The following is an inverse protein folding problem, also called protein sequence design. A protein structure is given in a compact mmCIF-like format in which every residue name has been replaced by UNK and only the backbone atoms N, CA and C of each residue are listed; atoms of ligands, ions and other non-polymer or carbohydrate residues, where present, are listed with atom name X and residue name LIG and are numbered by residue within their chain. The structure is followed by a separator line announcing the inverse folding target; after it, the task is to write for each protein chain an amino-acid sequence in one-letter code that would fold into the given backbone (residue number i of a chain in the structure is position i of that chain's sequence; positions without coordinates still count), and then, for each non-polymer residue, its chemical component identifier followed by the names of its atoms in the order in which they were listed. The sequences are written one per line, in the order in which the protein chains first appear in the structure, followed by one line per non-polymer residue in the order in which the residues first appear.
data_IF_523260320620
#
_entry.id   IF_523260320620
#
_cell.length_a   1.000
_cell.length_b   1.000
_cell.length_c   1.000
_cell.angle_alpha   90.00
_cell.angle_beta   90.00
_cell.angle_gamma   90.00
#
_symmetry.space_group_name_H-M   'P 1'
#
loop_
_entity.id
_entity.type
_entity.pdbx_description
1 polymer ?
#
# COMPACT_ATOMS: atom_id res chain seq x y z
N UNK A 1 27.41 -26.28 5.56
CA UNK A 1 25.91 -26.18 5.48
C UNK A 1 26.37 -25.56 6.82
N UNK A 2 24.98 -24.41 6.45
CA UNK A 2 24.59 -23.33 7.86
C UNK A 2 23.71 -23.98 9.18
N UNK A 3 24.80 -24.40 10.15
CA UNK A 3 23.80 -24.61 11.27
C UNK A 3 22.96 -23.45 11.58
N UNK A 4 21.41 -24.27 12.31
CA UNK A 4 20.40 -23.54 12.88
C UNK A 4 20.59 -22.97 13.59
N UNK A 5 20.61 -21.68 14.59
CA UNK A 5 20.88 -20.60 15.72
C UNK A 5 19.79 -20.64 16.65
N UNK A 6 20.09 -21.46 17.70
CA UNK A 6 18.91 -20.84 18.97
C UNK A 6 19.09 -20.42 19.92
N UNK A 7 18.83 -19.26 20.08
CA UNK A 7 18.30 -18.63 21.54
C UNK A 7 18.01 -19.16 22.52
N UNK A 8 18.63 -19.70 23.72
CA UNK A 8 17.98 -20.13 24.81
C UNK A 8 18.04 -18.84 26.27
N UNK A 9 16.64 -18.39 26.57
CA UNK A 9 16.80 -17.83 27.15
C UNK A 9 15.91 -18.09 28.42
N UNK A 10 16.75 -18.44 29.62
CA UNK A 10 16.46 -19.03 30.95
C UNK A 10 17.33 -19.02 31.48
N UNK A 11 17.19 -18.99 32.69
CA UNK A 11 17.87 -18.31 34.25
C UNK A 11 18.55 -19.26 34.65
N UNK A 12 18.50 -20.63 34.53
CA UNK A 12 19.52 -21.85 34.96
C UNK A 12 20.09 -22.81 33.14
N UNK A 13 20.77 -22.00 32.68
CA UNK A 13 21.19 -22.65 31.39
C UNK A 13 21.75 -23.94 31.02
N UNK A 14 22.40 -23.95 32.54
CA UNK A 14 23.16 -25.63 33.18
C UNK A 14 22.14 -27.07 32.27
N UNK A 15 20.57 -26.49 32.55
CA UNK A 15 20.01 -27.61 32.08
C UNK A 15 19.74 -28.05 30.65
N UNK A 16 20.77 -27.46 30.09
CA UNK A 16 20.76 -27.45 28.29
C UNK A 16 21.59 -28.35 28.36
N UNK A 17 22.69 -28.58 28.80
CA UNK A 17 23.76 -29.31 28.58
C UNK A 17 23.84 -30.90 27.77
N UNK A 18 22.86 -31.38 28.16
CA UNK A 18 22.79 -32.93 27.55
C UNK A 18 21.98 -32.88 26.30
N UNK A 19 21.77 -31.82 26.07
CA UNK A 19 20.80 -31.62 24.63
C UNK A 19 21.88 -30.71 23.49
N UNK A 20 22.79 -30.01 23.98
CA UNK A 20 24.08 -29.43 22.89
C UNK A 20 24.53 -30.27 21.84
N UNK A 21 25.35 -31.50 22.29
CA UNK A 21 25.73 -32.60 21.55
C UNK A 21 24.42 -33.24 20.52
N UNK A 22 23.73 -33.54 20.94
CA UNK A 22 22.26 -34.28 19.89
C UNK A 22 22.31 -33.14 19.29
N UNK A 23 22.09 -31.57 19.92
CA UNK A 23 21.57 -30.76 18.63
C UNK A 23 22.26 -30.43 17.95
N UNK A 24 23.72 -30.36 17.70
CA UNK A 24 24.68 -30.48 16.75
C UNK A 24 24.51 -31.34 15.90
N UNK A 25 24.39 -33.00 16.54
CA UNK A 25 25.06 -33.87 15.62
C UNK A 25 23.49 -33.87 14.59
N UNK A 26 22.16 -33.19 14.78
CA UNK A 26 20.79 -33.63 14.50
C UNK A 26 21.43 -33.82 12.90
N UNK A 27 20.86 -34.74 12.30
CA UNK A 27 20.50 -35.10 11.22
C UNK A 27 19.72 -34.02 10.00
N UNK A 28 20.56 -33.67 8.95
CA UNK A 28 19.64 -32.60 8.09
C UNK A 28 20.42 -31.01 8.43
N UNK A 29 20.20 -30.61 9.33
CA UNK A 29 20.00 -29.16 9.75
C UNK A 29 20.86 -29.14 10.91
N UNK A 30 21.87 -28.99 11.26
CA UNK A 30 22.18 -29.04 12.96
C UNK A 30 22.05 -27.61 13.60
N UNK A 31 22.08 -27.83 14.83
CA UNK A 31 21.53 -26.66 15.77
C UNK A 31 23.25 -26.13 16.80
N UNK A 32 22.80 -24.83 16.79
CA UNK A 32 24.06 -24.31 17.67
C UNK A 32 23.12 -23.53 18.91
N UNK A 33 23.25 -23.94 19.65
CA UNK A 33 21.97 -23.50 20.93
C UNK A 33 23.52 -21.96 21.41
N UNK A 34 22.92 -20.73 21.49
CA UNK A 34 23.06 -19.59 22.83
C UNK A 34 22.21 -19.32 23.72
N UNK A 35 23.02 -18.78 24.40
CA UNK A 35 22.43 -18.94 25.73
C UNK A 35 22.37 -17.49 26.19
N UNK A 36 21.17 -16.93 27.31
CA UNK A 36 20.77 -15.19 27.47
C UNK A 36 20.40 -16.42 28.89
N UNK A 37 20.57 -15.20 30.13
CA UNK A 37 19.87 -15.62 31.37
C UNK A 37 18.71 -14.40 31.91
N UNK A 38 18.86 -13.37 31.06
CA UNK A 38 17.36 -12.59 31.51
C UNK A 38 16.82 -12.22 30.28
N UNK A 39 15.61 -11.68 30.16
CA UNK A 39 14.81 -11.63 28.85
C UNK A 39 15.08 -10.30 27.94
N UNK A 40 16.08 -9.27 28.80
CA UNK A 40 16.87 -7.92 28.65
C UNK A 40 17.83 -8.38 27.63
N UNK A 41 18.73 -9.18 27.93
CA UNK A 41 19.81 -9.73 27.28
C UNK A 41 19.69 -10.55 26.48
N UNK A 42 18.48 -11.52 26.35
CA UNK A 42 18.00 -12.13 25.27
C UNK A 42 17.59 -10.95 23.76
N UNK A 43 16.60 -9.73 24.52
CA UNK A 43 16.08 -9.22 23.14
C UNK A 43 17.24 -8.31 22.49
N UNK A 44 18.38 -8.05 23.73
CA UNK A 44 19.33 -7.00 23.31
C UNK A 44 20.43 -8.32 21.81
N UNK A 45 20.50 -9.46 22.23
CA UNK A 45 21.14 -10.68 21.58
C UNK A 45 20.29 -10.84 19.88
N UNK A 46 18.69 -10.68 20.03
CA UNK A 46 18.04 -11.26 19.24
C UNK A 46 18.16 -9.78 18.48
N UNK A 47 18.73 -8.53 18.72
CA UNK A 47 18.33 -7.55 17.35
C UNK A 47 19.91 -7.46 17.14
N UNK A 48 21.11 -8.24 17.30
CA UNK A 48 22.40 -8.50 16.53
C UNK A 48 21.85 -9.36 15.21
N UNK A 49 20.45 -10.14 15.10
CA UNK A 49 20.56 -11.04 14.00
C UNK A 49 20.73 -12.35 13.92
N UNK A 50 20.56 -13.24 12.94
CA UNK A 50 21.08 -13.94 12.53
C UNK A 50 20.51 -15.59 13.84
N UNK A 51 19.62 -15.08 14.59
CA UNK A 51 18.66 -16.45 15.28
C UNK A 51 17.60 -16.91 14.59
N UNK A 52 17.38 -17.99 14.26
CA UNK A 52 16.45 -18.98 13.53
C UNK A 52 15.17 -19.07 14.63
N UNK A 53 15.35 -19.51 15.80
CA UNK A 53 14.42 -19.73 16.69
C UNK A 53 15.11 -19.39 18.67
N UNK A 54 13.88 -19.02 18.75
CA UNK A 54 14.01 -18.89 20.43
C UNK A 54 13.26 -19.97 21.16
N UNK A 55 13.97 -20.70 22.43
CA UNK A 55 13.40 -21.31 23.79
C UNK A 55 13.35 -20.05 25.04
N UNK A 56 12.30 -19.61 24.93
CA UNK A 56 11.90 -18.55 26.29
C UNK A 56 11.28 -19.27 27.47
N UNK A 57 11.65 -19.56 28.52
CA UNK A 57 11.31 -19.33 29.60
C UNK A 57 10.54 -17.86 30.41
N UNK A 58 9.34 -18.49 30.36
CA UNK A 58 8.38 -17.62 31.10
C UNK A 58 8.70 -17.30 32.31
N UNK A 59 9.02 -17.28 33.29
CA UNK A 59 9.97 -17.41 34.17
C UNK A 59 11.31 -16.55 34.62
N UNK A 60 11.28 -15.32 34.01
CA UNK A 60 13.13 -15.22 34.08
C UNK A 60 12.78 -14.38 35.09
N UNK A 61 14.50 -13.76 35.87
CA UNK A 61 14.85 -12.93 36.73
C UNK A 61 14.02 -11.49 36.90
N UNK A 62 13.75 -10.72 35.57
CA UNK A 62 13.42 -9.93 34.96
C UNK A 62 12.39 -9.44 34.41
N UNK A 63 11.56 -10.75 34.49
CA UNK A 63 10.25 -11.05 33.75
C UNK A 63 9.58 -12.28 33.70
N UNK A 64 8.02 -11.99 34.16
CA UNK A 64 7.17 -13.78 34.54
C UNK A 64 6.07 -13.72 33.66
N UNK A 65 5.88 -15.40 33.15
CA UNK A 65 4.57 -15.07 32.82
C UNK A 65 4.52 -14.82 31.54
N UNK A 66 2.97 -14.71 31.12
CA UNK A 66 2.60 -13.61 29.58
C UNK A 66 3.27 -13.07 29.53
N UNK A 67 3.59 -11.88 30.46
CA UNK A 67 4.27 -10.28 30.34
C UNK A 67 5.38 -10.58 29.53
N UNK A 68 6.32 -11.93 29.73
CA UNK A 68 7.85 -12.43 29.41
C UNK A 68 7.23 -12.78 27.78
N UNK A 69 6.46 -13.85 27.42
CA UNK A 69 6.06 -13.61 26.06
C UNK A 69 5.87 -12.26 24.82
N UNK A 70 4.64 -11.48 25.88
CA UNK A 70 4.42 -10.16 24.90
C UNK A 70 5.29 -9.29 24.88
N UNK A 71 6.33 -8.78 25.93
CA UNK A 71 7.32 -8.08 25.58
C UNK A 71 8.42 -8.90 24.10
N UNK A 72 9.09 -10.03 24.27
CA UNK A 72 9.21 -10.19 23.13
C UNK A 72 8.37 -10.51 21.94
N UNK A 73 7.08 -10.86 21.84
CA UNK A 73 6.60 -10.41 20.82
C UNK A 73 6.40 -9.36 20.23
N UNK A 74 6.35 -8.15 20.70
CA UNK A 74 6.14 -6.85 20.24
C UNK A 74 7.44 -6.21 19.64
N UNK A 75 8.68 -7.12 19.70
CA UNK A 75 9.54 -6.62 18.69
C UNK A 75 9.98 -7.78 18.01
N UNK A 76 9.90 -8.90 18.19
CA UNK A 76 10.38 -10.03 17.44
C UNK A 76 9.89 -11.52 17.03
N UNK A 77 8.04 -11.07 16.56
CA UNK A 77 7.42 -11.72 16.54
C UNK A 77 7.94 -12.86 14.60
N UNK A 78 8.66 -12.02 14.38
CA UNK A 78 8.95 -12.50 13.08
C UNK A 78 9.76 -14.38 12.81
N UNK A 79 10.62 -13.91 14.89
CA UNK A 79 11.44 -15.21 14.89
C UNK A 79 10.53 -16.24 15.91
N UNK A 80 9.81 -17.75 15.48
CA UNK A 80 9.41 -18.24 15.89
C UNK A 80 10.09 -18.65 17.46
N UNK A 81 9.20 -18.48 18.56
CA UNK A 81 9.45 -18.73 19.86
C UNK A 81 9.09 -20.04 20.47
N UNK A 82 9.25 -20.93 21.15
CA UNK A 82 8.94 -21.89 21.96
C UNK A 82 8.95 -21.71 23.65
N UNK A 83 7.93 -21.67 24.10
CA UNK A 83 7.69 -21.30 25.72
C UNK A 83 8.30 -22.75 26.37
N UNK A 84 8.94 -22.39 27.40
CA UNK A 84 9.14 -23.65 28.54
C UNK A 84 8.79 -22.77 29.63
N UNK A 85 8.75 -23.76 30.49
CA UNK A 85 7.90 -23.81 31.68
C UNK A 85 8.22 -24.82 32.52
N UNK A 86 8.38 -24.97 33.96
CA UNK A 86 8.99 -26.20 35.14
C UNK A 86 7.39 -26.95 35.53
N UNK A 87 6.19 -25.99 35.20
CA UNK A 87 5.19 -26.90 35.44
C UNK A 87 4.26 -26.67 34.07
N UNK A 88 3.48 -27.66 34.23
CA UNK A 88 2.08 -27.69 33.33
C UNK A 88 0.74 -26.97 33.82
N UNK A 89 0.92 -25.96 32.94
CA UNK A 89 -0.47 -24.81 33.49
C UNK A 89 -1.05 -25.31 31.58
N UNK A 90 -2.90 -25.88 31.54
CA UNK A 90 -3.08 -25.64 30.50
C UNK A 90 -3.86 -24.15 29.72
N UNK A 91 -3.91 -23.18 30.99
CA UNK A 91 -4.34 -22.11 30.40
C UNK A 91 -3.15 -21.01 29.98
N UNK A 92 -1.94 -21.41 30.97
CA UNK A 92 -1.09 -20.73 30.58
C UNK A 92 -0.35 -21.09 28.88
N UNK A 93 -0.43 -22.77 28.69
CA UNK A 93 -0.31 -23.37 26.77
C UNK A 93 -0.91 -22.86 25.89
N UNK A 94 -1.87 -22.40 26.61
CA UNK A 94 -3.36 -21.90 25.72
C UNK A 94 -3.27 -20.59 25.43
N UNK A 95 -3.03 -20.05 26.31
CA UNK A 95 -2.73 -17.92 26.47
C UNK A 95 -1.42 -17.81 25.54
N UNK A 96 -0.11 -18.36 25.75
CA UNK A 96 0.95 -18.60 24.85
C UNK A 96 0.87 -18.68 23.53
N UNK A 97 -0.09 -19.86 23.04
CA UNK A 97 0.10 -19.96 21.64
C UNK A 97 -1.46 -19.32 20.77
N UNK A 98 -1.84 -18.21 21.42
CA UNK A 98 -2.68 -17.02 20.82
C UNK A 98 -1.85 -15.99 21.12
N UNK A 99 -0.79 -15.93 21.98
CA UNK A 99 -0.23 -14.48 21.89
C UNK A 99 1.24 -14.99 21.19
N UNK A 100 1.20 -16.41 19.95
CA UNK A 100 1.96 -16.48 18.93
C UNK A 100 3.33 -17.39 18.97
N UNK A 101 3.49 -17.64 20.31
CA UNK A 101 4.53 -19.26 20.38
C UNK A 101 3.64 -20.38 19.49
N UNK A 102 4.94 -21.13 19.11
CA UNK A 102 5.09 -22.02 18.34
C UNK A 102 4.59 -23.48 18.93
N UNK A 103 5.23 -23.50 20.27
CA UNK A 103 4.88 -24.55 21.38
C UNK A 103 4.94 -23.97 22.56
N UNK A 104 4.43 -24.85 23.33
CA UNK A 104 5.03 -24.87 24.56
C UNK A 104 5.47 -26.06 25.55
N UNK A 105 6.73 -26.33 25.98
CA UNK A 105 7.26 -27.58 26.18
C UNK A 105 7.85 -27.26 28.15
N UNK A 106 7.69 -28.65 28.70
CA UNK A 106 8.06 -28.83 29.83
C UNK A 106 9.44 -28.67 30.05
N UNK A 107 9.97 -27.95 31.07
CA UNK A 107 11.68 -28.59 31.32
C UNK A 107 11.65 -29.96 31.31
N UNK A 108 11.31 -30.86 32.53
CA UNK A 108 11.18 -32.19 32.66
C UNK A 108 11.17 -32.72 31.39
N UNK A 109 10.44 -32.78 30.79
CA UNK A 109 10.30 -33.14 29.67
C UNK A 109 11.06 -33.45 28.39
N UNK A 110 12.23 -32.30 28.24
CA UNK A 110 13.25 -31.99 27.48
C UNK A 110 13.88 -33.20 26.66
N UNK A 111 13.74 -33.98 25.81
CA UNK A 111 14.51 -34.73 24.93
C UNK A 111 14.94 -34.52 23.74
N UNK A 112 16.33 -34.71 23.08
CA UNK A 112 17.03 -34.39 22.32
C UNK A 112 15.70 -34.15 21.15
N UNK A 113 15.33 -35.11 20.97
CA UNK A 113 14.65 -35.88 19.58
C UNK A 113 12.79 -34.69 19.56
N UNK A 114 12.43 -34.77 20.66
CA UNK A 114 11.43 -33.98 20.93
C UNK A 114 11.78 -32.24 20.35
N UNK A 115 12.77 -31.89 21.13
CA UNK A 115 13.63 -30.96 20.53
C UNK A 115 13.87 -30.17 19.47
N UNK A 116 14.43 -31.24 18.83
CA UNK A 116 14.96 -31.11 17.56
C UNK A 116 13.73 -30.73 16.55
N UNK A 117 12.79 -31.90 17.01
CA UNK A 117 11.28 -32.06 15.90
C UNK A 117 10.55 -30.64 16.36
N UNK A 118 10.81 -30.08 17.23
CA UNK A 118 9.54 -28.87 17.73
C UNK A 118 10.15 -27.50 16.84
N UNK A 119 11.60 -27.52 16.96
CA UNK A 119 12.42 -26.17 16.74
C UNK A 119 12.16 -26.38 15.10
N UNK A 120 12.18 -27.42 14.66
CA UNK A 120 12.18 -27.63 12.94
C UNK A 120 10.78 -27.22 12.87
N UNK A 121 10.07 -27.43 13.42
CA UNK A 121 7.82 -27.21 12.91
C UNK A 121 8.06 -25.57 13.26
N UNK A 122 8.55 -25.66 13.97
CA UNK A 122 8.18 -23.93 14.17
C UNK A 122 9.25 -23.39 13.31
N UNK A 123 10.58 -23.65 12.94
CA UNK A 123 10.43 -22.31 12.20
C UNK A 123 10.19 -22.98 10.41
N UNK A 124 9.75 -24.57 10.20
CA UNK A 124 8.80 -24.37 8.93
C UNK A 124 7.84 -23.68 8.92
N UNK A 125 7.16 -23.75 10.01
CA UNK A 125 5.95 -23.16 10.11
C UNK A 125 5.75 -21.18 9.80
N UNK A 126 6.48 -21.02 10.53
CA UNK A 126 7.10 -19.59 10.73
C UNK A 126 7.55 -19.30 9.17
N UNK A 127 8.00 -20.18 8.36
CA UNK A 127 9.06 -19.85 6.40
C UNK A 127 7.71 -20.00 6.19
N UNK A 128 6.24 -20.66 6.45
CA UNK A 128 5.26 -20.88 5.48
C UNK A 128 4.52 -19.62 5.66
N UNK A 129 4.42 -19.00 6.65
CA UNK A 129 3.89 -18.13 7.18
C UNK A 129 4.21 -16.79 5.99
N UNK A 130 5.44 -16.42 6.40
CA UNK A 130 6.01 -15.49 5.57
C UNK A 130 5.76 -15.33 4.56
N UNK A 131 5.74 -16.67 3.68
CA UNK A 131 5.37 -17.19 2.32
C UNK A 131 4.28 -17.07 1.89
N UNK A 132 3.09 -17.41 2.65
CA UNK A 132 2.03 -16.79 2.56
C UNK A 132 1.46 -15.16 2.63
N UNK A 133 2.04 -14.81 3.49
CA UNK A 133 1.69 -13.02 3.50
C UNK A 133 2.70 -12.31 2.43
N UNK A 134 3.91 -12.99 1.63
CA UNK A 134 4.47 -12.27 0.72
C UNK A 134 3.41 -12.74 -0.38
N UNK A 135 2.66 -13.81 -0.48
CA UNK A 135 2.10 -13.61 -1.53
C UNK A 135 0.82 -13.70 -1.69
N UNK A 136 -0.32 -13.29 -0.65
CA UNK A 136 -1.11 -12.50 -0.46
C UNK A 136 -0.55 -10.82 -0.35
N UNK A 137 0.03 -10.29 -0.06
CA UNK A 137 0.69 -9.21 -0.27
C UNK A 137 0.98 -8.39 -2.12
N UNK A 138 1.64 -9.80 -2.47
CA UNK A 138 1.78 -9.80 -4.23
C UNK A 138 0.08 -9.71 -4.80
N UNK A 139 -0.81 -10.51 -4.46
CA UNK A 139 -1.74 -10.99 -5.07
C UNK A 139 -2.29 -9.40 -4.64
N UNK A 140 -2.31 -8.79 -3.66
CA UNK A 140 -2.85 -7.37 -3.29
C UNK A 140 -2.67 -6.48 -4.33
N UNK A 141 -1.06 -5.86 -4.78
CA UNK A 141 -0.30 -5.44 -5.39
C UNK A 141 -1.06 -5.15 -6.73
N UNK A 142 -1.13 -6.41 -7.24
CA UNK A 142 -1.48 -7.13 -8.75
C UNK A 142 -2.82 -6.68 -8.75
N UNK A 143 -3.76 -7.11 -7.94
CA UNK A 143 -5.27 -6.51 -7.80
C UNK A 143 -5.61 -5.27 -7.82
N UNK A 144 -4.88 -4.26 -7.15
CA UNK A 144 -5.03 -3.11 -6.81
C UNK A 144 -4.45 -1.98 -7.59
N UNK A 145 -3.20 -2.19 -8.21
CA UNK A 145 -1.95 -1.69 -8.84
C UNK A 145 -1.51 -1.57 -10.42
N UNK A 146 -1.29 -0.78 -10.99
CA UNK A 146 -1.08 -0.57 -12.15
C UNK A 146 0.25 -1.28 -12.88
N UNK A 147 0.91 -2.04 -13.44
CA UNK A 147 2.24 -2.02 -13.23
C UNK A 147 3.10 -1.72 -13.84
N UNK A 148 2.75 -0.29 -14.96
CA UNK A 148 3.35 0.23 -15.63
C UNK A 148 3.27 1.64 -14.87
N UNK A 149 2.35 2.14 -14.21
CA UNK A 149 2.33 3.40 -13.89
C UNK A 149 2.73 3.77 -12.31
N UNK A 150 2.71 2.53 -11.76
CA UNK A 150 2.98 2.16 -9.83
C UNK A 150 1.29 2.83 -9.18
N UNK A 151 0.88 3.61 -10.04
CA UNK A 151 -0.68 3.77 -9.53
C UNK A 151 -1.51 2.90 -9.07
N UNK A 152 -2.89 3.59 -8.34
CA UNK A 152 -3.93 2.60 -8.67
C UNK A 152 -4.33 2.49 -9.76
N UNK A 153 -5.02 0.96 -10.09
CA UNK A 153 -5.52 0.83 -10.77
C UNK A 153 -7.03 0.96 -11.05
N UNK A 154 -7.78 0.31 -11.96
CA UNK A 154 -9.35 0.92 -11.88
C UNK A 154 -9.81 -0.02 -10.37
N UNK A 155 -9.67 -0.86 -10.44
CA UNK A 155 -10.42 -1.80 -9.20
C UNK A 155 -9.58 -1.43 -7.54
N UNK A 156 -8.77 -0.61 -7.59
CA UNK A 156 -7.88 -0.22 -6.61
C UNK A 156 -8.51 1.42 -6.00
N UNK A 157 -8.75 1.85 -7.28
CA UNK A 157 -9.68 3.71 -7.22
C UNK A 157 -11.03 3.47 -7.08
N UNK A 158 -11.80 2.12 -6.98
CA UNK A 158 -13.39 1.31 -7.18
C UNK A 158 -13.41 1.89 -5.64
N UNK A 159 -12.61 1.10 -5.01
CA UNK A 159 -13.16 0.77 -3.87
C UNK A 159 -12.50 2.12 -2.98
N UNK A 160 -11.46 2.86 -3.02
CA UNK A 160 -11.30 4.31 -2.33
C UNK A 160 -12.26 5.10 -2.99
N UNK A 161 -12.99 5.36 -3.78
CA UNK A 161 -14.18 5.92 -4.70
C UNK A 161 -15.38 5.71 -3.56
N UNK A 162 -15.81 4.26 -3.34
CA UNK A 162 -17.07 4.24 -2.66
C UNK A 162 -16.76 4.45 -0.98
N UNK A 163 -15.93 4.72 -0.47
CA UNK A 163 -15.21 5.49 0.96
C UNK A 163 -15.35 6.63 1.21
N UNK A 164 -14.89 7.40 -0.09
CA UNK A 164 -14.81 8.84 -0.53
C UNK A 164 -16.21 9.37 -0.97
N UNK A 165 -17.16 8.66 -1.26
CA UNK A 165 -18.58 8.91 -1.62
C UNK A 165 -19.17 9.31 -0.73
N UNK A 166 -19.12 8.16 0.48
CA UNK A 166 -19.80 7.89 1.89
C UNK A 166 -19.48 8.94 2.79
N UNK A 167 -17.80 9.09 2.82
CA UNK A 167 -17.42 10.07 3.75
C UNK A 167 -17.47 11.66 3.51
N UNK A 168 -18.27 12.16 2.29
CA UNK A 168 -18.48 12.99 1.63
C UNK A 168 -19.69 13.89 1.93
N UNK A 169 -20.76 12.41 1.70
CA UNK A 169 -21.93 12.15 2.13
C UNK A 169 -22.00 12.80 3.46
N UNK A 170 -21.38 12.01 4.31
CA UNK A 170 -21.46 11.96 5.93
C UNK A 170 -21.09 14.23 6.98
N UNK A 171 -20.24 14.27 5.88
CA UNK A 171 -19.33 15.68 6.01
C UNK A 171 -20.07 16.94 5.27
N UNK A 172 -20.96 16.29 4.04
CA UNK A 172 -21.95 17.52 3.62
C UNK A 172 -20.67 18.19 2.53
N UNK A 173 -19.20 17.52 2.26
CA UNK A 173 -18.42 18.27 1.74
C UNK A 173 -18.80 17.04 0.18
N UNK A 174 -17.64 18.26 -0.56
CA UNK A 174 -17.89 18.16 -2.03
C UNK A 174 -16.78 16.97 -2.78
N UNK A 175 -17.00 16.43 -3.52
CA UNK A 175 -16.11 15.26 -4.50
C UNK A 175 -15.91 15.61 -5.43
N UNK A 176 -14.89 16.00 -6.10
CA UNK A 176 -14.96 16.44 -7.51
C UNK A 176 -14.35 14.86 -7.91
N UNK A 177 -14.14 14.62 -9.21
CA UNK A 177 -13.20 13.89 -9.86
C UNK A 177 -13.22 14.75 -11.32
N UNK A 178 -11.76 13.94 -11.69
CA UNK A 178 -11.15 14.69 -12.97
C UNK A 178 -10.21 13.35 -13.40
N UNK A 179 -10.99 13.09 -14.85
CA UNK A 179 -10.83 12.48 -15.63
C UNK A 179 -9.73 12.81 -17.01
N UNK A 180 -8.28 12.85 -16.78
CA UNK A 180 -7.05 12.76 -17.84
C UNK A 180 -7.13 12.15 -18.61
N UNK A 181 -7.60 12.12 -20.03
CA UNK A 181 -7.01 11.85 -21.33
C UNK A 181 -6.11 11.88 -22.30
N UNK A 182 -5.05 11.19 -22.24
CA UNK A 182 -3.50 11.87 -23.30
C UNK A 182 -4.13 12.03 -24.33
N UNK A 183 -3.95 12.93 -25.64
CA UNK A 183 -4.34 13.31 -26.85
C UNK A 183 -3.08 12.58 -27.58
N UNK A 184 -3.78 11.87 -28.49
CA UNK A 184 -3.00 11.32 -29.65
C UNK A 184 -2.09 10.02 -28.95
N UNK A 185 -2.11 9.16 -28.47
CA UNK A 185 -1.35 8.21 -27.50
C UNK A 185 -1.58 7.21 -28.13
N UNK A 186 -2.53 6.93 -28.62
CA UNK A 186 -2.62 5.56 -29.37
C UNK A 186 -1.68 5.36 -31.34
N UNK A 187 -1.81 6.87 -31.26
CA UNK A 187 -0.59 7.46 -32.64
C UNK A 187 1.14 7.19 -32.14
N UNK A 188 1.15 7.63 -30.73
CA UNK A 188 2.28 7.65 -30.29
C UNK A 188 3.00 6.31 -30.46
N UNK A 189 2.05 5.00 -29.93
CA UNK A 189 2.19 3.92 -29.63
C UNK A 189 2.41 2.86 -31.32
N UNK A 190 1.31 3.77 -31.97
CA UNK A 190 1.99 2.71 -32.94
C UNK A 190 3.25 3.39 -34.11
N UNK A 191 3.77 4.74 -33.58
CA UNK A 191 4.60 4.85 -34.26
C UNK A 191 6.03 4.64 -33.45
N UNK A 192 5.64 4.71 -32.25
CA UNK A 192 7.46 4.64 -31.83
C UNK A 192 7.44 3.40 -30.92
N UNK A 193 6.04 2.56 -30.92
CA UNK A 193 5.95 1.27 -29.91
C UNK A 193 5.44 1.44 -28.88
N UNK A 194 5.07 0.15 -27.86
CA UNK A 194 4.46 0.68 -26.61
C UNK A 194 5.50 0.45 -25.70
N UNK A 195 6.79 0.47 -25.86
CA UNK A 195 7.91 0.62 -25.26
C UNK A 195 8.32 2.06 -24.76
N UNK A 196 8.07 2.81 -25.70
CA UNK A 196 7.79 4.31 -25.42
C UNK A 196 7.11 5.05 -25.22
N UNK A 197 5.73 4.24 -24.66
CA UNK A 197 4.56 4.84 -24.00
C UNK A 197 4.11 4.61 -23.58
N UNK A 198 4.97 3.17 -22.46
CA UNK A 198 5.02 3.09 -21.06
C UNK A 198 6.16 4.05 -20.53
N UNK A 199 7.14 4.53 -21.40
CA UNK A 199 7.71 5.69 -20.98
C UNK A 199 7.09 7.20 -20.31
N UNK A 200 6.44 7.55 -21.49
CA UNK A 200 5.35 8.58 -21.33
C UNK A 200 4.46 8.12 -20.15
N UNK A 201 4.16 7.28 -19.99
CA UNK A 201 2.81 6.99 -19.46
C UNK A 201 3.33 6.92 -17.67
N UNK A 202 4.59 6.65 -17.73
CA UNK A 202 5.41 6.50 -16.07
C UNK A 202 5.60 8.28 -15.81
N UNK A 203 6.34 9.09 -16.93
CA UNK A 203 6.24 10.39 -16.62
C UNK A 203 5.02 11.26 -16.57
N UNK A 204 4.51 11.06 -17.46
CA UNK A 204 2.64 11.37 -17.01
C UNK A 204 2.53 11.03 -15.51
N UNK A 205 2.72 9.86 -15.07
CA UNK A 205 2.10 9.53 -13.53
C UNK A 205 2.49 10.53 -12.57
N UNK A 206 4.22 10.67 -12.92
CA UNK A 206 4.77 11.49 -11.82
C UNK A 206 4.42 12.83 -11.94
N UNK A 207 4.35 13.32 -12.81
CA UNK A 207 3.88 14.73 -13.23
C UNK A 207 2.29 15.15 -12.17
N UNK A 208 1.77 13.86 -12.32
CA UNK A 208 0.24 14.21 -11.96
C UNK A 208 0.84 14.28 -10.73
N UNK A 209 1.43 13.06 -10.12
CA UNK A 209 1.52 13.20 -8.67
C UNK A 209 2.50 14.17 -7.90
N UNK A 210 3.06 14.99 -8.78
CA UNK A 210 3.39 16.06 -8.26
C UNK A 210 2.58 17.55 -8.23
N UNK A 211 1.80 17.37 -8.86
CA UNK A 211 0.56 18.56 -9.20
C UNK A 211 -0.16 18.16 -7.73
N UNK A 212 -0.43 16.97 -7.41
CA UNK A 212 -1.74 16.48 -6.70
C UNK A 212 -1.20 16.71 -5.15
N UNK A 213 -2.67 16.89 -3.95
CA UNK A 213 -1.58 17.07 -2.50
C UNK A 213 -2.07 15.27 -2.09
N UNK A 214 -1.47 15.13 -1.15
CA UNK A 214 -1.11 13.82 -0.38
C UNK A 214 -2.76 13.38 0.16
N UNK A 215 -3.68 14.05 -0.26
CA UNK A 215 -5.07 13.70 0.20
C UNK A 215 -5.85 13.27 -1.19
N UNK A 216 -4.96 13.37 -2.32
CA UNK A 216 -5.74 13.28 -3.24
C UNK A 216 -5.16 11.87 -3.64
N UNK A 217 -6.37 11.30 -4.58
CA UNK A 217 -6.14 9.77 -5.02
C UNK A 217 -5.73 10.10 -6.39
N UNK A 218 -4.60 9.08 -6.98
CA UNK A 218 -4.80 8.92 -8.51
C UNK A 218 -4.55 7.71 -8.89
N UNK A 219 -5.26 7.55 -9.86
CA UNK A 219 -5.46 6.11 -10.32
C UNK A 219 -4.86 5.68 -11.90
N UNK A 220 -4.85 4.79 -12.73
CA UNK A 220 -4.43 4.70 -14.07
C UNK A 220 -5.47 3.94 -14.17
N UNK A 221 -6.93 3.91 -15.55
CA UNK A 221 -7.93 3.50 -15.43
C UNK A 221 -8.44 2.74 -16.90
N UNK A 222 -7.37 3.18 -17.27
CA UNK A 222 -7.35 2.83 -19.20
C UNK A 222 -6.21 2.98 -19.47
N UNK A 223 -6.05 2.40 -21.00
CA UNK A 223 -4.71 2.62 -21.50
C UNK A 223 -3.67 4.13 -21.97
N UNK A 224 -4.78 4.86 -21.77
CA UNK A 224 -3.90 6.28 -22.33
C UNK A 224 -5.13 7.35 -20.77
N UNK A 225 -5.70 6.78 -19.74
CA UNK A 225 -6.45 7.21 -18.98
C UNK A 225 -5.89 7.04 -17.43
N UNK A 226 -6.19 8.35 -16.66
CA UNK A 226 -5.91 8.67 -15.74
C UNK A 226 -6.97 9.19 -14.23
N UNK A 227 -7.33 8.85 -13.44
CA UNK A 227 -8.48 9.27 -12.92
C UNK A 227 -7.66 9.90 -11.67
N UNK A 228 -8.19 11.08 -11.05
CA UNK A 228 -8.03 11.60 -9.97
C UNK A 228 -9.56 12.55 -9.05
N UNK A 229 -9.27 11.38 -8.03
CA UNK A 229 -9.92 11.81 -6.93
C UNK A 229 -9.76 13.14 -5.86
N UNK A 230 -10.67 14.23 -5.71
CA UNK A 230 -10.25 15.55 -5.19
C UNK A 230 -11.40 15.47 -4.05
N UNK A 231 -11.02 14.67 -2.77
CA UNK A 231 -11.47 15.49 -1.79
C UNK A 231 -11.69 16.49 -0.78
N UNK A 232 -13.28 17.03 -0.23
CA UNK A 232 -13.37 18.53 0.05
C UNK A 232 -12.76 19.42 -0.71
N UNK A 233 -12.77 19.71 -2.00
CA UNK A 233 -12.57 20.66 -2.87
C UNK A 233 -13.47 21.30 -3.90
N UNK A 234 -13.60 22.27 -3.30
CA UNK A 234 -14.52 23.15 -4.56
C UNK A 234 -14.68 22.77 -5.92
N UNK A 235 -15.55 23.90 -6.73
CA UNK A 235 -15.28 23.36 -8.21
C UNK A 235 -13.93 24.58 -8.71
N UNK A 236 -14.13 25.65 -7.79
CA UNK A 236 -12.83 26.83 -8.59
C UNK A 236 -11.86 26.02 -7.83
N UNK A 237 -11.27 25.18 -7.40
CA UNK A 237 -10.10 24.67 -6.74
C UNK A 237 -9.79 23.57 -7.30
N UNK A 238 -10.90 22.92 -8.13
CA UNK A 238 -10.57 21.72 -8.49
C UNK A 238 -10.55 22.44 -10.40
N UNK A 239 -10.99 23.27 -10.85
CA UNK A 239 -10.57 23.56 -12.14
C UNK A 239 -9.44 24.03 -12.16
N UNK A 240 -8.61 24.82 -11.17
CA UNK A 240 -6.85 25.42 -10.89
C UNK A 240 -6.48 24.22 -10.99
N UNK A 241 -6.61 23.12 -10.44
CA UNK A 241 -6.14 21.68 -9.81
C UNK A 241 -5.99 21.20 -12.02
N UNK A 242 -6.95 20.73 -11.94
CA UNK A 242 -7.14 20.62 -13.46
C UNK A 242 -6.57 21.18 -14.66
N UNK A 243 -5.85 22.74 -13.99
CA UNK A 243 -5.26 23.17 -15.19
C UNK A 243 -4.00 23.34 -14.96
N UNK A 244 -3.34 23.39 -13.54
CA UNK A 244 -1.94 22.80 -13.31
C UNK A 244 -1.57 21.44 -13.90
N UNK A 245 -2.39 20.52 -13.85
CA UNK A 245 -2.05 19.00 -14.23
C UNK A 245 -1.81 19.13 -16.27
N UNK A 246 -2.55 20.11 -16.63
CA UNK A 246 -2.93 19.99 -18.26
C UNK A 246 -1.44 20.67 -18.28
N UNK A 247 -1.19 21.61 -17.61
CA UNK A 247 0.14 22.39 -18.11
C UNK A 247 2.00 21.89 -17.71
N UNK A 248 1.32 20.76 -16.27
CA UNK A 248 2.35 20.41 -16.19
C UNK A 248 2.72 19.30 -17.39
N UNK A 249 1.51 18.30 -17.71
CA UNK A 249 1.77 17.48 -18.97
C UNK A 249 1.92 18.26 -19.95
N UNK A 250 1.79 19.64 -20.48
CA UNK A 250 2.04 19.89 -21.77
C UNK A 250 3.04 20.82 -22.20
N UNK A 251 4.02 20.97 -20.79
CA UNK A 251 5.63 21.46 -20.65
C UNK A 251 6.34 20.29 -20.41
N UNK A 252 6.21 19.26 -20.71
CA UNK A 252 6.44 18.01 -20.41
C UNK A 252 7.35 17.61 -22.13
N UNK A 253 8.25 17.30 -21.83
CA UNK A 253 9.17 17.34 -23.37
C UNK A 253 9.88 15.94 -23.21
N UNK A 254 9.70 14.79 -23.61
CA UNK A 254 10.38 13.54 -23.37
C UNK A 254 11.67 13.51 -24.32
N UNK A 255 12.91 13.60 -23.93
CA UNK A 255 14.12 12.84 -24.80
C UNK A 255 14.09 11.16 -24.64
N UNK A 256 13.93 11.20 -26.57
CA UNK A 256 13.73 9.77 -26.92
C UNK A 256 15.21 9.03 -27.63
N UNK A 257 15.72 10.06 -28.33
CA UNK A 257 16.71 9.86 -28.27
C UNK A 257 18.36 11.06 -28.21
N UNK A 258 19.27 10.86 -29.23
CA UNK A 258 19.43 12.18 -29.08
C UNK A 258 19.44 13.85 -30.29
N UNK A 259 18.33 13.26 -31.10
CA UNK A 259 17.62 14.16 -31.83
C UNK A 259 16.23 14.29 -31.71
N UNK A 260 15.09 13.28 -30.86
CA UNK A 260 13.93 12.95 -30.98
C UNK A 260 13.13 13.53 -29.74
N UNK A 261 12.61 14.18 -29.71
CA UNK A 261 11.68 15.02 -28.79
C UNK A 261 9.96 14.39 -29.01
N UNK A 262 9.43 13.88 -27.83
CA UNK A 262 7.99 13.93 -27.93
C UNK A 262 7.42 14.44 -26.70
N UNK A 263 6.79 15.66 -27.54
CA UNK A 263 5.62 16.61 -26.72
C UNK A 263 4.14 15.62 -26.65
N UNK A 264 3.76 15.85 -25.72
CA UNK A 264 2.31 15.08 -24.83
C UNK A 264 1.59 15.71 -24.46
N UNK A 265 0.46 16.21 -25.12
CA UNK A 265 -0.78 17.09 -24.32
C UNK A 265 -2.19 16.14 -23.33
N UNK A 266 -3.05 16.64 -22.83
CA UNK A 266 -3.91 15.74 -22.28
C UNK A 266 -5.11 16.68 -22.37
N UNK A 267 -6.57 16.29 -22.31
CA UNK A 267 -7.32 16.56 -22.39
C UNK A 267 -8.38 16.74 -20.81
N UNK A 268 -9.01 17.26 -20.56
CA UNK A 268 -8.99 16.88 -18.97
C UNK A 268 -10.85 17.03 -18.70
N UNK A 269 -11.58 15.79 -18.05
CA UNK A 269 -13.01 16.50 -17.82
C UNK A 269 -12.83 15.94 -16.62
N UNK A 270 -13.68 17.18 -15.76
CA UNK A 270 -13.91 17.47 -14.36
C UNK A 270 -15.48 17.43 -14.30
N UNK A 271 -16.37 16.66 -13.12
CA UNK A 271 -17.29 16.35 -12.72
C UNK A 271 -17.71 16.89 -10.88
N UNK A 272 -18.76 16.85 -10.59
CA UNK A 272 -18.99 16.72 -9.24
C UNK A 272 -19.61 14.99 -8.81
N UNK A 273 -18.89 14.28 -7.91
CA UNK A 273 -19.18 13.11 -7.32
C UNK A 273 -20.50 12.98 -6.70
N UNK A 274 -20.83 14.62 -6.15
CA UNK A 274 -22.51 14.37 -5.30
C UNK A 274 -23.42 14.53 -6.09
N UNK A 275 -23.64 14.87 -7.23
CA UNK A 275 -24.48 14.26 -8.66
C UNK A 275 -24.93 13.26 -8.96
N UNK A 276 -23.81 11.97 -8.61
CA UNK A 276 -24.03 10.62 -9.38
C UNK A 276 -25.46 9.91 -8.43
N UNK A 277 -26.05 9.04 -8.93
CA UNK A 277 -27.00 8.43 -7.83
C UNK A 277 -26.99 8.04 -6.63
N UNK A 278 -27.68 8.62 -5.92
CA UNK A 278 -27.69 8.10 -4.06
C UNK A 278 -27.29 6.77 -3.55
N UNK A 279 -27.13 6.02 -4.72
CA UNK A 279 -27.33 4.27 -4.39
C UNK A 279 -25.88 3.52 -4.13
N UNK A 280 -25.09 4.39 -4.50
CA UNK A 280 -23.76 4.29 -4.85
C UNK A 280 -23.08 3.88 -5.93
N UNK A 281 -22.59 4.48 -6.74
CA UNK A 281 -22.46 4.73 -7.97
C UNK A 281 -21.05 4.03 -8.37
N UNK A 282 -21.67 3.11 -9.38
CA UNK A 282 -20.42 2.39 -9.66
C UNK A 282 -19.18 3.24 -10.62
N UNK A 283 -17.88 3.01 -10.51
CA UNK A 283 -16.59 3.61 -11.01
C UNK A 283 -17.65 3.89 -12.73
N UNK A 284 -17.66 2.81 -13.21
CA UNK A 284 -18.77 2.90 -14.89
C UNK A 284 -19.24 4.02 -15.31
N UNK A 285 -20.16 4.47 -14.10
CA UNK A 285 -21.23 5.71 -13.76
C UNK A 285 -20.49 7.08 -14.23
N UNK A 286 -19.44 6.65 -12.95
CA UNK A 286 -18.59 7.82 -12.92
C UNK A 286 -17.99 8.37 -14.20
N UNK A 287 -17.17 7.27 -14.38
CA UNK A 287 -16.73 7.58 -15.97
C UNK A 287 -17.04 7.87 -17.13
N UNK A 288 -18.62 7.02 -17.36
CA UNK A 288 -18.85 7.14 -18.30
C UNK A 288 -19.57 8.75 -18.26
N UNK A 289 -20.06 9.66 -17.61
CA UNK A 289 -20.05 10.52 -17.18
C UNK A 289 -18.76 11.65 -17.32
N UNK A 290 -17.95 11.71 -16.93
CA UNK A 290 -16.55 12.20 -16.82
C UNK A 290 -15.73 11.83 -18.38
N UNK A 291 -16.17 10.51 -19.13
CA UNK A 291 -16.04 11.02 -20.82
C UNK A 291 -16.84 11.32 -21.54
N UNK A 292 -18.15 11.77 -21.24
CA UNK A 292 -18.56 12.91 -21.82
C UNK A 292 -18.31 14.01 -22.06
N UNK A 293 -17.70 14.16 -20.49
CA UNK A 293 -17.02 15.81 -20.65
C UNK A 293 -15.48 15.77 -20.89
N UNK A 294 -14.87 15.27 -20.79
CA UNK A 294 -13.65 14.63 -21.61
C UNK A 294 -13.93 14.48 -23.40
N UNK A 295 -14.69 13.99 -23.76
CA UNK A 295 -15.07 14.21 -24.99
C UNK A 295 -15.53 15.68 -25.56
N UNK A 296 -15.73 16.34 -24.82
CA UNK A 296 -16.17 17.98 -25.28
C UNK A 296 -14.84 18.65 -24.96
N UNK A 297 -14.06 18.49 -24.10
CA UNK A 297 -12.51 18.59 -24.31
C UNK A 297 -11.89 18.57 -25.78
N UNK A 298 -11.82 17.49 -25.62
CA UNK A 298 -11.31 17.09 -27.22
C UNK A 298 -11.85 17.61 -28.01
N UNK A 299 -13.45 17.48 -28.43
CA UNK A 299 -13.79 18.05 -29.65
C UNK A 299 -13.42 19.58 -30.06
N UNK A 300 -13.35 20.61 -28.40
CA UNK A 300 -12.77 21.94 -28.52
C UNK A 300 -11.51 22.07 -28.87
N UNK A 301 -10.60 21.40 -29.00
CA UNK A 301 -9.32 21.47 -30.36
C UNK A 301 -8.60 20.60 -28.92
N UNK A 302 -8.54 19.43 -28.04
CA UNK A 302 -7.26 19.03 -27.50
C UNK A 302 -6.62 20.30 -26.43
N UNK A 303 -5.64 19.21 -25.35
CA UNK A 303 -5.23 20.08 -24.54
C UNK A 303 -5.90 21.18 -23.78
N UNK A 304 -6.86 20.69 -23.57
CA UNK A 304 -8.14 21.77 -22.74
C UNK A 304 -8.91 20.76 -21.33
N UNK A 305 -9.78 21.57 -20.70
CA UNK A 305 -10.49 21.59 -19.28
C UNK A 305 -11.65 21.55 -19.70
N UNK A 306 -12.47 20.66 -19.71
CA UNK A 306 -13.99 20.90 -19.65
C UNK A 306 -14.32 20.74 -18.24
N UNK A 307 -15.44 21.10 -17.58
CA UNK A 307 -15.91 21.19 -16.71
C UNK A 307 -17.89 20.88 -16.78
N UNK A 308 -18.41 20.57 -15.81
CA UNK A 308 -20.35 20.77 -15.77
C UNK A 308 -20.28 21.84 -14.50
N UNK A 309 -21.06 22.60 -14.66
CA UNK A 309 -21.51 23.46 -13.72
C UNK A 309 -23.01 22.63 -13.24
N UNK A 310 -23.27 22.87 -11.90
CA UNK A 310 -24.50 22.37 -11.17
C UNK A 310 -25.63 23.70 -11.09
N UNK A 311 -26.51 23.59 -11.02
CA UNK A 311 -27.68 24.32 -10.56
C UNK A 311 -27.33 25.77 -9.74
N UNK A 312 -26.67 24.83 -8.53
CA UNK A 312 -26.42 25.40 -7.22
C UNK A 312 -25.02 26.44 -7.48
N UNK A 313 -24.43 25.93 -8.20
CA UNK A 313 -22.72 26.66 -8.86
C UNK A 313 -23.24 27.25 -10.14
N UNK A 314 -24.71 27.61 -10.92
CA UNK A 314 -24.88 28.24 -11.66
C UNK A 314 -25.59 29.79 -10.94
N UNK A 315 -25.92 29.27 -9.45
CA UNK A 315 -26.75 30.32 -9.05
C UNK A 315 -25.46 31.27 -7.85
N UNK A 316 -24.59 30.44 -7.47
CA UNK A 316 -23.40 31.20 -7.20
C UNK A 316 -22.56 32.06 -8.08
N UNK A 317 -22.95 31.66 -9.24
CA UNK A 317 -21.92 32.93 -10.42
C UNK A 317 -22.27 33.94 -9.90
N UNK A 318 -23.25 34.55 -9.32
CA UNK A 318 -23.64 36.02 -8.69
C UNK A 318 -22.22 36.60 -7.28
N UNK A 319 -21.40 35.15 -6.81
CA UNK A 319 -20.20 35.71 -6.36
C UNK A 319 -19.12 36.46 -6.94
N UNK A 320 -19.05 37.51 -6.72
CA UNK A 320 -18.01 38.42 -7.54
C UNK A 320 -16.01 37.62 -7.74
N UNK A 321 -16.24 36.79 -6.24
CA UNK A 321 -14.73 36.50 -6.60
C UNK A 321 -15.09 34.78 -7.19
N UNK A 322 -15.90 33.93 -7.40
CA UNK A 322 -15.80 32.76 -8.25
C UNK A 322 -16.38 33.46 -9.62
N UNK A 323 -16.48 34.34 -10.03
CA UNK A 323 -16.90 34.72 -11.34
C UNK A 323 -15.31 35.57 -12.11
N UNK A 324 -14.23 35.99 -11.32
CA UNK A 324 -13.51 36.70 -11.50
C UNK A 324 -12.11 35.55 -11.41
N UNK A 325 -12.46 34.47 -11.19
CA UNK A 325 -11.34 33.16 -11.13
C UNK A 325 -11.56 32.94 -12.34
N UNK A 326 -13.16 32.69 -12.97
CA UNK A 326 -13.55 31.82 -13.60
C UNK A 326 -13.26 32.37 -15.08
N UNK A 327 -13.41 34.03 -15.20
CA UNK A 327 -13.08 35.23 -16.56
C UNK A 327 -11.49 34.45 -16.69
N UNK A 328 -10.56 34.88 -15.41
CA UNK A 328 -9.21 34.71 -15.98
C UNK A 328 -8.93 33.41 -16.47
N UNK A 329 -9.59 32.38 -15.68
CA UNK A 329 -9.29 30.80 -16.73
C UNK A 329 -9.60 31.37 -18.44
N UNK A 330 -11.05 31.46 -18.12
CA UNK A 330 -11.49 31.45 -19.67
C UNK A 330 -10.62 32.25 -20.87
N UNK A 331 -10.22 33.40 -20.12
CA UNK A 331 -8.88 34.63 -21.12
C UNK A 331 -7.77 34.13 -21.43
N UNK A 332 -7.56 32.57 -20.89
CA UNK A 332 -6.53 31.76 -21.40
C UNK A 332 -6.75 31.09 -22.80
N UNK A 333 -8.27 30.80 -23.08
CA UNK A 333 -8.52 30.12 -24.49
C UNK A 333 -8.81 28.55 -23.83
N UNK A 334 -8.33 28.29 -22.74
CA UNK A 334 -7.71 26.48 -22.12
C UNK A 334 -9.48 26.16 -21.79
N UNK A 335 -10.59 26.61 -21.69
CA UNK A 335 -11.73 25.80 -21.05
C UNK A 335 -13.13 26.01 -21.89
N UNK A 336 -13.51 25.05 -20.87
CA UNK A 336 -15.33 24.60 -21.79
C UNK A 336 -16.09 24.65 -20.70
N UNK A 337 -16.63 25.42 -20.16
CA UNK A 337 -17.79 25.31 -19.52
C UNK A 337 -19.26 24.70 -19.95
N UNK A 338 -19.32 23.70 -19.63
CA UNK A 338 -21.00 23.14 -20.07
C UNK A 338 -21.81 23.44 -19.26
N UNK A 339 -23.23 24.48 -19.99
CA UNK A 339 -24.05 24.81 -19.56
C UNK A 339 -25.31 23.11 -19.92
#
# INVERSE_FOLDING_TARGET
MNSGRILVIDDEPEQFTPLIEPLADAPGIPFVLEFETTLESGLEKLAEGGIDAVLLDLYLPDSKGLSTLTRYGAQFAEIPVITLSDFYEEILAFESAKQGAQDYLLKQDLQPELLIRTVRFAIERQKIKQELDQAKSRLEKIAFIDPVTELFNRRGIQEILSHEIQRAKRKESTLLVLLVGLDDFKRINQSLGTSVGNVILKEVAAKLQSSLRATDYLARVGSDEFLVLLPDTRLAEGVSVAEKVRLAISTTTLLMSQRETVKITASLGLVNAGELSPFSPSIDELLAKTHVILGKARMSGNNRVSYELTDDELLGLEDHSFSEVLRKLHAGGSFYAVM
#
